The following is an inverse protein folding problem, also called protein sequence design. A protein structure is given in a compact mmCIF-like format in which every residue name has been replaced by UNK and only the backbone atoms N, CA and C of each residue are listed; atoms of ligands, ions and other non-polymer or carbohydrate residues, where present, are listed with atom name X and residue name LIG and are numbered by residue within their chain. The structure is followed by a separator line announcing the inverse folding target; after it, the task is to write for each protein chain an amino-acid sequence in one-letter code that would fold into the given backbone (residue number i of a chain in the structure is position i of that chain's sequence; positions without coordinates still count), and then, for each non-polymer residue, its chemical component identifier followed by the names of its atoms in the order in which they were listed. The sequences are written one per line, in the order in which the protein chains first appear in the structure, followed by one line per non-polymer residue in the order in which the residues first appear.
data_IF_638125856970
#
_entry.id   IF_638125856970
#
_cell.length_a   1.000
_cell.length_b   1.000
_cell.length_c   1.000
_cell.angle_alpha   90.00
_cell.angle_beta   90.00
_cell.angle_gamma   90.00
#
_symmetry.space_group_name_H-M   'P 1'
#
loop_
_entity.id
_entity.type
_entity.pdbx_description
1 polymer ?
#
# COMPACT_ATOMS: atom_id res chain seq x y z
N UNK A 1 -41.43 -21.79 -4.94
CA UNK A 1 -40.53 -21.57 -4.44
C UNK A 1 -39.26 -20.80 -5.34
N UNK A 2 -39.07 -19.83 -5.71
CA UNK A 2 -38.21 -19.25 -6.98
C UNK A 2 -37.40 -18.72 -5.92
N UNK A 3 -36.27 -19.51 -6.58
CA UNK A 3 -34.95 -19.04 -5.87
C UNK A 3 -33.85 -17.94 -6.48
N UNK A 4 -34.31 -16.84 -6.59
CA UNK A 4 -33.86 -15.90 -7.23
C UNK A 4 -34.30 -14.86 -6.67
N UNK A 5 -34.59 -14.49 -5.09
CA UNK A 5 -34.69 -13.29 -4.65
C UNK A 5 -34.08 -13.16 -3.05
N UNK A 6 -32.83 -13.80 -3.42
CA UNK A 6 -31.84 -13.68 -1.81
C UNK A 6 -30.96 -12.52 -2.44
N UNK A 7 -30.79 -11.62 -3.28
CA UNK A 7 -30.31 -10.59 -3.75
C UNK A 7 -29.88 -9.41 -2.86
N UNK A 8 -30.66 -9.09 -2.09
CA UNK A 8 -31.11 -8.25 -1.31
C UNK A 8 -30.72 -8.58 0.64
N UNK A 9 -29.67 -9.45 1.04
CA UNK A 9 -29.14 -9.28 1.88
C UNK A 9 -28.69 -8.53 2.50
N UNK A 10 -29.04 -7.34 3.67
CA UNK A 10 -28.33 -6.95 4.18
C UNK A 10 -26.99 -7.31 4.58
N UNK A 11 -26.98 -8.73 4.95
CA UNK A 11 -25.06 -8.99 5.30
C UNK A 11 -24.42 -8.83 4.62
N UNK A 12 -24.51 -9.01 3.33
CA UNK A 12 -24.08 -8.82 1.76
C UNK A 12 -23.51 -7.35 2.00
N UNK A 13 -24.66 -6.14 2.21
CA UNK A 13 -24.37 -4.82 1.93
C UNK A 13 -23.42 -4.34 3.67
N UNK A 14 -23.97 -5.06 4.26
CA UNK A 14 -22.90 -4.54 5.88
C UNK A 14 -21.05 -5.63 5.99
N UNK A 15 -21.35 -6.67 4.51
CA UNK A 15 -19.78 -6.99 4.72
C UNK A 15 -19.06 -6.37 3.49
N UNK A 16 -20.13 -6.02 2.31
CA UNK A 16 -19.27 -4.42 1.86
C UNK A 16 -19.45 -3.60 2.29
N UNK A 17 -19.76 -2.95 3.33
CA UNK A 17 -19.14 -1.87 4.52
C UNK A 17 -17.78 -2.03 5.06
N UNK A 18 -17.87 -3.86 5.69
CA UNK A 18 -17.21 -4.04 6.60
C UNK A 18 -15.78 -3.92 5.89
N UNK A 19 -15.91 -5.28 4.68
CA UNK A 19 -14.75 -5.18 3.77
C UNK A 19 -15.14 -4.81 2.09
N UNK A 20 -15.11 -3.38 2.13
CA UNK A 20 -15.62 -3.49 0.63
C UNK A 20 -14.20 -4.00 -0.33
N UNK A 21 -15.28 -4.67 -1.00
CA UNK A 21 -14.39 -4.85 -2.77
C UNK A 21 -13.34 -4.25 -3.39
N UNK A 22 -12.02 -4.42 -2.81
CA UNK A 22 -10.65 -3.71 -4.28
C UNK A 22 -11.69 -3.01 -5.34
N UNK A 23 -12.56 -2.13 -5.37
CA UNK A 23 -13.19 -1.34 -6.32
C UNK A 23 -12.07 -1.38 -7.56
N UNK A 24 -12.77 -1.38 -8.65
CA UNK A 24 -11.47 -1.40 -10.04
C UNK A 24 -10.80 0.42 -9.66
N UNK A 25 -11.71 1.35 -9.01
CA UNK A 25 -10.80 2.90 -8.78
C UNK A 25 -9.49 2.47 -7.38
N UNK A 26 -9.73 1.73 -6.29
CA UNK A 26 -8.80 1.26 -5.61
C UNK A 26 -7.78 0.63 -5.97
N UNK A 27 -8.03 -0.35 -7.43
CA UNK A 27 -7.20 -0.86 -7.56
C UNK A 27 -6.01 0.40 -8.66
N UNK A 28 -7.03 0.82 -9.27
CA UNK A 28 -6.25 2.27 -10.15
C UNK A 28 -5.19 3.16 -9.16
N UNK A 29 -5.76 3.64 -8.02
CA UNK A 29 -5.73 4.83 -6.94
C UNK A 29 -4.03 3.99 -6.23
N UNK A 30 -4.10 2.45 -5.92
CA UNK A 30 -3.12 1.68 -5.59
C UNK A 30 -1.95 2.05 -6.84
N UNK A 31 -2.44 1.61 -7.91
CA UNK A 31 -1.25 1.31 -9.21
C UNK A 31 -0.69 3.10 -9.16
N UNK A 32 -1.69 3.68 -9.12
CA UNK A 32 -1.18 5.28 -9.54
C UNK A 32 0.18 6.06 -8.45
N UNK A 33 -0.24 5.11 -7.18
CA UNK A 33 0.56 5.86 -6.15
C UNK A 33 1.77 4.93 -6.38
N UNK A 34 1.86 3.28 -6.42
CA UNK A 34 2.95 2.83 -6.62
C UNK A 34 3.95 3.33 -7.86
N UNK A 35 3.29 3.68 -8.82
CA UNK A 35 3.85 4.29 -10.18
C UNK A 35 4.87 5.99 -9.64
N UNK A 36 3.91 6.26 -8.55
CA UNK A 36 4.21 7.49 -7.97
C UNK A 36 5.73 7.20 -7.20
N UNK A 37 5.72 6.36 -6.18
CA UNK A 37 6.82 5.87 -5.60
C UNK A 37 7.62 5.97 -6.93
N UNK A 38 7.81 5.04 -8.04
CA UNK A 38 8.48 4.47 -8.80
C UNK A 38 9.48 5.93 -9.61
N UNK A 39 8.63 6.49 -9.72
CA UNK A 39 9.19 8.08 -10.62
C UNK A 39 9.61 9.15 -9.58
N UNK A 40 9.64 9.13 -8.04
CA UNK A 40 9.98 9.81 -7.06
C UNK A 40 11.29 9.16 -6.66
N UNK A 41 11.51 8.03 -5.92
CA UNK A 41 11.88 7.32 -5.23
C UNK A 41 12.72 6.01 -6.05
N UNK A 42 12.98 6.25 -7.76
CA UNK A 42 13.67 5.02 -7.92
C UNK A 42 14.63 4.26 -7.08
N UNK A 43 15.05 2.86 -6.73
CA UNK A 43 16.10 2.59 -6.01
C UNK A 43 16.20 2.54 -4.73
N UNK A 44 15.33 3.00 -4.29
CA UNK A 44 15.10 3.53 -2.61
C UNK A 44 14.35 3.15 -1.92
N UNK A 45 14.55 2.78 -0.29
CA UNK A 45 13.78 1.71 0.32
C UNK A 45 12.72 2.89 0.75
N UNK A 46 11.60 2.69 1.22
CA UNK A 46 10.54 3.59 1.17
C UNK A 46 9.58 3.05 2.19
N UNK A 47 9.23 3.71 3.65
CA UNK A 47 8.04 3.71 4.46
C UNK A 47 7.13 4.45 4.02
N UNK A 48 5.72 4.14 3.73
CA UNK A 48 4.80 5.22 3.60
C UNK A 48 3.65 4.41 4.45
N UNK A 49 2.53 5.62 4.57
CA UNK A 49 1.35 5.19 5.55
C UNK A 49 -0.13 5.07 4.18
N UNK A 50 -0.76 4.70 3.87
CA UNK A 50 -1.77 4.70 3.03
C UNK A 50 -3.34 5.44 3.48
N UNK A 51 -3.19 6.67 3.50
CA UNK A 51 -4.81 6.86 3.98
C UNK A 51 -5.73 6.87 2.79
N UNK A 52 -6.58 5.68 3.13
CA UNK A 52 -7.83 5.63 2.37
C UNK A 52 -9.11 6.53 2.68
N UNK A 53 -9.54 7.41 1.66
CA UNK A 53 -10.64 8.35 1.87
C UNK A 53 -11.61 7.86 0.67
N UNK A 54 -12.68 6.96 1.31
CA UNK A 54 -13.46 6.10 0.09
C UNK A 54 -12.56 5.14 -0.90
N UNK A 55 -12.64 5.66 -2.16
CA UNK A 55 -11.76 5.13 -3.06
C UNK A 55 -10.67 6.03 -3.45
N UNK A 56 -10.25 7.20 -2.68
CA UNK A 56 -9.30 8.10 -2.99
C UNK A 56 -7.91 7.63 -1.89
N UNK A 57 -6.73 7.16 -2.15
CA UNK A 57 -5.50 6.67 -1.67
C UNK A 57 -4.51 8.46 -1.66
N UNK A 58 -4.72 8.53 -0.67
CA UNK A 58 -3.42 9.38 -0.12
C UNK A 58 -2.60 8.79 0.52
N UNK A 59 -1.09 8.72 -0.22
CA UNK A 59 -0.11 8.29 -0.07
C UNK A 59 1.12 9.18 0.84
N UNK A 60 1.42 8.80 2.20
CA UNK A 60 2.27 9.65 2.74
C UNK A 60 3.46 9.29 3.28
N UNK A 61 4.66 9.81 2.37
CA UNK A 61 5.86 8.98 2.66
C UNK A 61 6.37 9.33 4.11
N UNK A 62 7.03 8.40 4.84
CA UNK A 62 7.51 9.04 6.11
C UNK A 62 8.69 8.81 6.42
N UNK A 63 9.41 7.90 5.65
CA UNK A 63 10.51 7.71 5.53
C UNK A 63 11.12 6.93 3.99
N UNK A 64 12.40 7.50 3.68
CA UNK A 64 13.23 7.26 2.05
C UNK A 64 14.74 7.36 2.68
N UNK A 65 15.25 6.52 2.12
CA UNK A 65 16.57 6.16 1.82
C UNK A 65 17.07 4.94 0.69
N UNK A 66 17.95 5.60 0.09
CA UNK A 66 18.76 4.46 -0.65
C UNK A 66 19.63 3.17 0.03
N UNK A 67 19.80 3.49 1.51
CA UNK A 67 20.75 2.70 2.30
C UNK A 67 19.79 2.16 3.37
N UNK A 68 20.20 0.79 3.49
CA UNK A 68 18.85 -0.02 4.32
C UNK A 68 19.57 0.05 6.00
N UNK A 69 20.76 0.40 5.96
CA UNK A 69 21.07 0.45 6.86
C UNK A 69 20.65 2.09 7.90
N UNK A 70 20.62 2.76 6.85
CA UNK A 70 19.66 4.40 7.42
C UNK A 70 18.69 4.11 7.64
N UNK A 71 17.94 3.29 6.32
CA UNK A 71 16.61 2.94 6.29
C UNK A 71 16.00 2.29 7.41
N UNK A 72 16.82 1.63 8.36
CA UNK A 72 16.22 1.03 9.71
C UNK A 72 16.77 1.68 10.73
N UNK A 73 17.14 2.97 10.44
CA UNK A 73 17.38 3.71 12.04
C UNK A 73 16.73 5.02 11.78
N UNK A 74 16.06 5.38 10.51
CA UNK A 74 14.73 6.05 10.49
C UNK A 74 13.60 5.50 10.94
N UNK A 75 13.33 4.54 10.40
CA UNK A 75 12.42 3.33 11.06
C UNK A 75 12.07 3.61 12.62
N UNK A 76 13.43 3.12 13.12
CA UNK A 76 13.50 3.39 14.38
C UNK A 76 13.15 4.64 15.61
N UNK A 77 13.40 6.08 14.92
CA UNK A 77 13.39 7.39 15.12
C UNK A 77 11.52 7.72 14.60
N UNK A 78 11.16 6.41 14.27
CA UNK A 78 9.65 7.16 13.87
C UNK A 78 8.64 6.73 15.36
N UNK A 79 7.95 7.59 15.55
CA UNK A 79 6.90 7.37 16.62
C UNK A 79 6.03 6.21 16.80
N UNK A 80 5.58 5.56 17.66
CA UNK A 80 5.25 4.52 18.01
C UNK A 80 3.98 3.78 16.92
N UNK A 81 3.18 4.96 17.23
CA UNK A 81 2.01 4.67 16.29
C UNK A 81 1.82 4.79 14.25
N UNK A 82 3.29 5.76 14.31
CA UNK A 82 3.78 5.71 12.81
C UNK A 82 4.35 4.44 12.47
N UNK A 83 4.85 4.14 13.43
CA UNK A 83 5.50 2.54 13.17
C UNK A 83 4.72 0.99 12.75
N UNK A 84 3.41 1.28 13.45
CA UNK A 84 2.33 0.27 13.57
C UNK A 84 1.31 0.38 12.47
N UNK A 85 1.57 1.48 11.28
CA UNK A 85 0.35 1.54 10.68
C UNK A 85 1.19 1.88 9.19
N UNK A 86 3.08 2.08 9.27
CA UNK A 86 3.37 2.13 7.99
C UNK A 86 3.63 0.65 7.12
N UNK A 87 3.36 1.00 5.98
CA UNK A 87 3.97 -0.19 5.17
C UNK A 87 5.81 0.62 4.36
N UNK A 88 6.25 -0.76 4.06
CA UNK A 88 7.76 -0.81 3.68
C UNK A 88 7.96 -1.39 2.04
N UNK A 89 8.69 -0.29 1.41
CA UNK A 89 9.11 -1.27 0.05
C UNK A 89 10.29 -1.14 -0.53
N UNK A 90 11.08 -1.42 -1.29
CA UNK A 90 12.02 -1.06 -1.88
C UNK A 90 11.67 -1.10 -3.30
N UNK A 91 12.01 0.23 -4.16
CA UNK A 91 11.09 0.78 -5.22
C UNK A 91 12.07 0.22 -6.14
N UNK A 92 11.92 -0.34 -7.02
CA UNK A 92 12.65 -0.60 -8.17
C UNK A 92 12.84 0.35 -9.22
N UNK A 93 14.48 0.32 -9.47
CA UNK A 93 14.70 1.16 -10.12
C UNK A 93 14.63 0.85 -11.74
N UNK A 94 14.01 1.33 -12.60
CA UNK A 94 13.76 0.76 -13.79
C UNK A 94 15.29 0.86 -14.87
N UNK A 95 16.54 1.65 -14.68
CA UNK A 95 17.38 1.34 -15.10
C UNK A 95 18.65 0.67 -13.87
N UNK A 96 18.27 0.35 -13.32
CA UNK A 96 18.81 -0.49 -12.25
C UNK A 96 19.09 -1.55 -12.72
N UNK A 97 20.16 -2.59 -11.96
CA UNK A 97 19.68 -4.20 -12.33
C UNK A 97 18.49 -4.68 -11.96
N UNK A 98 18.45 -5.79 -12.92
CA UNK A 98 17.00 -6.24 -12.52
C UNK A 98 17.10 -7.34 -11.32
N UNK A 99 16.59 -7.01 -9.91
CA UNK A 99 16.48 -8.07 -8.81
C UNK A 99 14.99 -8.42 -9.07
N UNK A 100 14.80 -9.80 -8.79
CA UNK A 100 14.38 -10.80 -8.78
C UNK A 100 14.18 -11.32 -7.96
N UNK A 101 13.44 -10.50 -6.74
CA UNK A 101 13.38 -10.24 -5.48
C UNK A 101 11.74 -10.82 -5.09
N UNK A 102 11.63 -11.91 -4.86
CA UNK A 102 9.99 -12.15 -4.49
C UNK A 102 10.12 -12.42 -3.21
N UNK A 103 8.53 -11.61 -2.09
CA UNK A 103 8.86 -12.25 -0.89
C UNK A 103 9.43 -12.30 -0.22
N UNK A 104 9.34 -11.61 1.15
CA UNK A 104 9.76 -11.62 2.01
C UNK A 104 10.60 -12.00 2.51
N UNK A 105 11.93 -11.52 2.71
CA UNK A 105 12.71 -11.96 4.24
C UNK A 105 13.21 -9.88 4.56
N UNK A 106 12.83 -9.75 5.84
CA UNK A 106 13.03 -8.97 6.55
C UNK A 106 11.96 -8.43 7.67
#
# INVERSE_FOLDING_TARGET
MDPRLLEDSEELKEAMRLCPPTTRAKGMARWAADRALQDKHPGQYVAYIDNWIGDELDRVVVANTPDLEEFNRLLKALEPGVRNQMQRTHVPDPNGPLFIGGGELW
#
